data_IF_266219453991
#
_entry.id   IF_266219453991
#
_cell.length_a   1.000
_cell.length_b   1.000
_cell.length_c   1.000
_cell.angle_alpha   90.00
_cell.angle_beta   90.00
_cell.angle_gamma   90.00
#
_symmetry.space_group_name_H-M   'P 1'
#
loop_
_entity.id
_entity.type
_entity.pdbx_description
1 polymer ?
#
# COMPACT_ATOMS: atom_id res chain seq x y z
N UNK A 1 -1.73 -4.06 -5.41
CA UNK A 1 -2.50 -4.64 -6.26
C UNK A 1 -1.29 -5.18 -6.47
N UNK A 2 -1.51 -6.64 -7.18
CA UNK A 2 -0.43 -7.29 -7.76
C UNK A 2 -0.92 -7.36 -9.18
N UNK A 3 0.07 -6.70 -9.92
CA UNK A 3 0.03 -6.82 -12.10
C UNK A 3 1.35 -6.61 -12.40
N UNK A 4 1.71 -7.76 -13.49
CA UNK A 4 2.76 -7.43 -14.50
C UNK A 4 2.78 -8.66 -15.51
N UNK A 5 2.99 -7.59 -16.99
CA UNK A 5 4.10 -8.35 -17.43
C UNK A 5 3.90 -9.70 -18.31
N UNK A 6 3.09 -10.06 -19.00
CA UNK A 6 2.71 -11.03 -20.70
C UNK A 6 3.56 -10.43 -21.75
N UNK A 7 5.23 -10.25 -21.40
CA UNK A 7 6.26 -10.02 -22.22
C UNK A 7 6.24 -10.05 -23.94
N UNK A 8 6.64 -8.84 -24.40
CA UNK A 8 8.03 -9.45 -25.34
C UNK A 8 7.99 -7.18 -25.90
N UNK A 9 9.18 -7.41 -25.94
CA UNK A 9 10.26 -6.16 -27.00
C UNK A 9 9.31 -4.50 -26.82
N UNK A 10 9.48 -3.68 -25.49
CA UNK A 10 9.30 -2.32 -25.63
C UNK A 10 10.37 -1.83 -24.81
N UNK A 11 11.46 -0.73 -25.23
CA UNK A 11 12.52 0.09 -25.47
C UNK A 11 11.91 0.48 -23.83
N UNK A 12 13.44 -0.02 -22.80
CA UNK A 12 13.28 0.38 -21.59
C UNK A 12 12.75 1.42 -20.56
N UNK A 13 12.19 3.08 -21.53
CA UNK A 13 11.90 3.67 -20.75
C UNK A 13 10.15 3.92 -20.40
N UNK A 14 9.52 3.44 -20.61
CA UNK A 14 8.26 3.26 -20.08
C UNK A 14 7.48 2.15 -19.93
N UNK A 15 8.16 0.90 -19.62
CA UNK A 15 6.97 -0.24 -18.95
C UNK A 15 5.96 -0.24 -17.79
N UNK A 16 4.98 -0.19 -18.46
CA UNK A 16 4.08 0.15 -17.51
C UNK A 16 3.61 -1.44 -16.40
N UNK A 17 3.36 -0.91 -15.47
CA UNK A 17 3.54 -2.47 -14.43
C UNK A 17 2.08 -2.71 -14.18
N UNK A 18 1.18 -2.47 -14.21
CA UNK A 18 -0.27 -2.66 -14.40
C UNK A 18 -0.49 -2.37 -15.79
N UNK A 19 -0.79 -3.75 -16.26
CA UNK A 19 -1.41 -3.21 -17.58
C UNK A 19 -2.65 -4.11 -18.10
N UNK A 20 -3.39 -3.13 -18.87
CA UNK A 20 -4.60 -3.48 -19.14
C UNK A 20 -5.19 -3.12 -20.39
N UNK A 21 -5.90 -3.83 -21.37
CA UNK A 21 -6.40 -3.11 -22.86
C UNK A 21 -7.90 -3.04 -22.78
N UNK A 22 -8.23 -1.67 -23.27
CA UNK A 22 -9.38 -0.99 -23.88
C UNK A 22 -10.15 -1.43 -24.67
N UNK A 23 -11.41 -2.31 -24.48
CA UNK A 23 -12.01 -2.55 -25.45
C UNK A 23 -13.94 -1.35 -25.60
N UNK A 24 -13.50 -0.30 -26.40
CA UNK A 24 -14.76 0.63 -25.70
C UNK A 24 -14.52 1.06 -24.74
N UNK A 25 -15.80 0.56 -23.83
CA UNK A 25 -16.07 1.08 -22.42
C UNK A 25 -15.39 -0.41 -21.46
N UNK A 26 -14.80 -0.92 -21.76
CA UNK A 26 -14.90 -2.42 -21.45
C UNK A 26 -12.67 -2.59 -20.83
N UNK A 27 -12.63 -2.84 -19.36
CA UNK A 27 -11.19 -3.11 -19.33
C UNK A 27 -11.20 -3.97 -19.04
N UNK A 28 -10.09 -5.02 -19.97
CA UNK A 28 -9.26 -6.39 -19.42
C UNK A 28 -8.30 -6.40 -18.86
N UNK A 29 -8.19 -7.35 -18.06
CA UNK A 29 -6.43 -7.22 -16.91
C UNK A 29 -6.08 -8.30 -17.51
N UNK A 30 -5.11 -8.55 -17.19
CA UNK A 30 -3.75 -9.67 -17.55
C UNK A 30 -3.14 -10.06 -16.12
N UNK A 31 -3.00 -10.48 -15.22
CA UNK A 31 -2.70 -10.87 -13.81
C UNK A 31 -1.95 -12.09 -13.48
N UNK A 32 -0.54 -11.96 -12.79
CA UNK A 32 0.21 -12.85 -12.58
C UNK A 32 -0.20 -14.30 -11.99
N UNK A 33 -1.43 -14.01 -10.89
CA UNK A 33 -1.64 -15.42 -10.53
C UNK A 33 -3.05 -15.74 -10.94
N UNK A 34 -3.45 -15.10 -12.54
CA UNK A 34 -4.22 -15.52 -13.61
C UNK A 34 -6.18 -14.83 -13.31
N UNK A 35 -7.59 -15.50 -13.72
CA UNK A 35 -8.04 -14.50 -13.29
C UNK A 35 -8.70 -14.45 -12.26
N UNK A 36 -8.63 -15.11 -11.24
CA UNK A 36 -8.59 -14.93 -9.64
C UNK A 36 -8.48 -13.80 -9.10
N UNK A 37 -7.15 -13.81 -9.55
CA UNK A 37 -5.89 -12.68 -8.76
C UNK A 37 -6.65 -11.54 -9.65
N UNK A 38 -6.82 -11.40 -10.44
CA UNK A 38 -7.74 -10.02 -11.65
C UNK A 38 -8.96 -9.97 -10.70
N UNK A 39 -9.77 -11.01 -10.28
CA UNK A 39 -11.46 -10.87 -9.52
C UNK A 39 -11.04 -10.34 -8.33
N UNK A 40 -10.05 -10.63 -7.60
CA UNK A 40 -9.91 -10.57 -6.23
C UNK A 40 -9.08 -8.93 -6.18
N UNK A 41 -8.30 -8.13 -7.23
CA UNK A 41 -8.54 -7.23 -7.45
C UNK A 41 -9.38 -5.86 -7.80
N UNK A 42 -10.39 -6.91 -8.21
CA UNK A 42 -11.38 -6.39 -8.93
C UNK A 42 -12.29 -5.85 -6.89
N UNK A 43 -12.77 -6.91 -6.59
CA UNK A 43 -12.98 -6.96 -5.37
C UNK A 43 -12.71 -5.96 -4.38
N UNK A 44 -11.09 -5.56 -4.15
CA UNK A 44 -10.37 -4.70 -3.40
C UNK A 44 -10.02 -3.83 -4.06
N UNK A 45 -10.34 -3.11 -4.70
CA UNK A 45 -10.67 -1.75 -5.20
C UNK A 45 -12.49 -1.80 -5.31
N UNK A 46 -13.52 -2.12 -5.69
CA UNK A 46 -14.66 -1.98 -4.91
C UNK A 46 -14.82 -1.39 -3.72
N UNK A 47 -14.32 -2.47 -2.88
CA UNK A 47 -14.34 -2.43 -1.59
C UNK A 47 -13.87 -1.02 -0.44
N UNK A 48 -12.62 -0.23 -1.35
CA UNK A 48 -12.32 0.73 -1.21
C UNK A 48 -13.26 1.61 -1.87
N UNK A 49 -14.23 1.19 -2.58
CA UNK A 49 -14.64 2.56 -3.28
C UNK A 49 -15.96 2.46 -2.28
N UNK A 50 -16.72 1.07 -2.01
CA UNK A 50 -17.62 0.96 -1.39
C UNK A 50 -18.13 0.71 -0.07
N UNK A 51 -17.64 0.51 1.07
CA UNK A 51 -16.92 0.54 2.09
C UNK A 51 -17.54 1.50 2.95
N UNK A 52 -18.54 1.62 3.95
CA UNK A 52 -19.18 2.59 4.29
C UNK A 52 -19.26 2.64 5.81
N UNK A 53 -19.22 2.98 7.05
CA UNK A 53 -19.60 3.39 8.08
C UNK A 53 -21.12 4.05 8.18
N UNK A 54 -21.36 3.35 9.22
CA UNK A 54 -23.11 4.49 9.62
C UNK A 54 -22.09 5.93 10.40
N UNK A 55 -22.35 6.97 10.73
CA UNK A 55 -21.92 8.10 11.14
C UNK A 55 -22.39 7.65 13.22
N UNK A 56 -23.40 6.98 12.76
CA UNK A 56 -23.37 6.17 14.95
C UNK A 56 -22.56 5.47 14.99
N UNK A 57 -21.51 4.61 14.03
CA UNK A 57 -20.78 3.71 14.51
C UNK A 57 -19.76 4.05 15.23
N UNK A 58 -19.27 4.36 16.33
CA UNK A 58 -18.02 4.78 16.50
C UNK A 58 -17.05 3.85 16.82
N UNK A 59 -17.08 2.43 16.86
CA UNK A 59 -16.52 1.20 16.79
C UNK A 59 -15.21 1.50 15.71
N UNK A 60 -15.53 1.43 14.77
CA UNK A 60 -14.67 1.47 13.23
C UNK A 60 -15.14 2.25 12.34
N UNK A 61 -13.68 2.83 11.62
CA UNK A 61 -13.78 4.01 10.59
C UNK A 61 -14.00 3.59 9.59
N UNK A 62 -14.77 4.07 8.11
CA UNK A 62 -14.38 3.64 7.43
C UNK A 62 -13.06 2.19 6.61
N UNK A 63 -11.74 3.34 7.23
CA UNK A 63 -10.47 2.91 6.99
C UNK A 63 -10.26 1.45 7.73
N UNK A 64 -10.98 1.87 9.32
CA UNK A 64 -10.06 0.59 9.74
C UNK A 64 -11.23 -0.68 8.90
N UNK A 65 -11.96 -0.58 9.05
CA UNK A 65 -13.06 -1.62 8.20
C UNK A 65 -12.72 -2.30 7.11
N UNK A 66 -12.26 -1.12 6.26
CA UNK A 66 -11.87 -1.74 4.38
C UNK A 66 -10.44 -2.60 5.23
N UNK A 67 -9.56 -2.01 5.87
CA UNK A 67 -8.51 -2.54 6.04
C UNK A 67 -8.45 -3.79 6.39
N UNK A 68 -9.52 -4.42 7.56
CA UNK A 68 -9.93 -5.62 8.07
C UNK A 68 -10.42 -6.58 7.17
N UNK A 69 -11.02 -5.84 6.35
CA UNK A 69 -11.92 -6.92 5.27
C UNK A 69 -10.83 -7.33 4.41
N UNK A 70 -10.11 -5.83 3.74
CA UNK A 70 -9.11 -6.85 2.61
C UNK A 70 -7.68 -7.42 3.60
N UNK A 71 -7.52 -7.42 4.94
CA UNK A 71 -7.14 -8.31 5.48
C UNK A 71 -7.05 -9.83 5.69
N UNK A 72 -7.99 -9.78 6.09
CA UNK A 72 -9.11 -11.02 5.67
C UNK A 72 -8.47 -11.80 4.21
N UNK A 73 -9.07 -10.70 3.00
CA UNK A 73 -9.08 -11.32 2.04
C UNK A 73 -7.41 -11.83 1.91
N UNK A 74 -6.29 -10.80 2.09
CA UNK A 74 -5.22 -11.53 1.98
C UNK A 74 -4.33 -12.53 2.50
N UNK A 75 -5.48 -12.91 3.66
CA UNK A 75 -5.13 -14.02 4.69
C UNK A 75 -5.23 -15.13 4.29
N UNK A 76 -6.49 -15.30 3.47
CA UNK A 76 -6.73 -16.91 2.24
C UNK A 76 -5.99 -16.61 1.32
N UNK A 77 -5.67 -15.61 0.79
CA UNK A 77 -5.05 -15.62 -0.65
C UNK A 77 -5.81 -16.15 -1.75
N UNK A 78 -4.71 -17.01 -2.43
CA UNK A 78 -5.22 -18.45 -2.94
C UNK A 78 -5.80 -19.30 -2.56
N UNK A 79 -5.78 -19.74 -1.59
CA UNK A 79 -6.36 -20.96 -0.89
C UNK A 79 -7.93 -20.75 -0.36
N UNK A 80 -8.55 -20.86 -1.49
CA UNK A 80 -9.91 -21.25 -1.79
C UNK A 80 -10.58 -22.43 -2.77
N UNK A 81 -11.47 -22.96 -2.49
CA UNK A 81 -12.24 -23.47 -3.98
C UNK A 81 -12.31 -22.90 -4.71
N UNK A 82 -11.93 -23.33 -6.00
CA UNK A 82 -12.29 -22.52 -7.42
C UNK A 82 -13.00 -22.14 -7.60
N UNK A 83 -14.49 -22.53 -7.53
CA UNK A 83 -15.51 -21.73 -7.61
C UNK A 83 -16.36 -20.92 -6.57
N UNK A 84 -15.47 -20.53 -5.39
CA UNK A 84 -16.14 -19.31 -4.55
C UNK A 84 -14.94 -18.48 -4.04
N UNK A 85 -15.14 -17.46 -4.25
CA UNK A 85 -14.07 -16.29 -3.55
C UNK A 85 -14.57 -15.41 -2.35
N UNK A 86 -13.57 -15.53 -1.50
CA UNK A 86 -14.23 -15.53 0.21
C UNK A 86 -14.54 -14.42 0.58
N UNK A 87 -15.22 -13.44 -0.25
CA UNK A 87 -15.34 -12.05 0.03
C UNK A 87 -16.76 -12.12 0.71
N UNK A 88 -17.59 -12.73 0.97
CA UNK A 88 -19.10 -12.83 1.49
C UNK A 88 -18.16 -13.34 2.79
N UNK A 89 -17.83 -14.69 3.81
CA UNK A 89 -16.75 -15.21 4.29
C UNK A 89 -16.04 -13.71 5.01
N UNK A 90 -15.21 -12.94 4.33
CA UNK A 90 -14.29 -11.82 5.30
C UNK A 90 -15.20 -10.74 5.12
N UNK A 91 -16.58 -10.47 4.62
CA UNK A 91 -17.78 -9.43 4.55
C UNK A 91 -18.23 -9.83 6.55
N UNK A 92 -18.89 -11.09 6.47
CA UNK A 92 -19.24 -11.27 7.67
C UNK A 92 -18.47 -11.57 9.04
N UNK A 93 -16.84 -12.00 9.05
CA UNK A 93 -16.19 -11.76 10.04
C UNK A 93 -15.34 -10.17 10.00
N UNK A 94 -15.73 -9.21 9.49
CA UNK A 94 -15.02 -7.79 9.77
C UNK A 94 -16.40 -6.88 10.04
N UNK A 95 -17.37 -7.26 9.48
CA UNK A 95 -18.98 -6.56 9.88
C UNK A 95 -19.26 -5.56 8.72
N UNK A 96 -18.53 -6.14 7.69
CA UNK A 96 -18.90 -5.19 5.98
C UNK A 96 -20.21 -5.51 5.75
N UNK A 97 -21.44 -4.74 5.78
CA UNK A 97 -22.64 -5.21 5.80
C UNK A 97 -23.18 -4.93 4.21
N UNK A 98 -22.42 -4.62 3.47
CA UNK A 98 -22.88 -3.88 2.04
C UNK A 98 -21.88 -4.78 1.12
N UNK A 99 -21.86 -6.12 1.22
CA UNK A 99 -21.13 -7.02 0.74
C UNK A 99 -21.62 -7.40 -1.04
N UNK A 100 -23.32 -7.31 -1.12
CA UNK A 100 -23.64 -7.04 -2.47
C UNK A 100 -23.22 -6.11 -3.27
N UNK A 101 -23.05 -4.80 -2.69
CA UNK A 101 -22.71 -3.81 -3.63
C UNK A 101 -21.34 -4.10 -4.25
N UNK A 102 -20.81 -4.61 -3.38
CA UNK A 102 -18.97 -4.49 -3.50
C UNK A 102 -18.89 -5.98 -4.47
N UNK A 103 -19.57 -6.68 -4.34
CA UNK A 103 -19.58 -8.00 -5.47
C UNK A 103 -20.33 -7.44 -6.46
N UNK A 104 -21.33 -6.73 -6.68
CA UNK A 104 -22.04 -6.27 -7.86
C UNK A 104 -21.14 -5.19 -8.70
N UNK A 105 -20.61 -4.60 -7.94
CA UNK A 105 -19.08 -3.85 -8.30
C UNK A 105 -18.16 -4.48 -9.01
N UNK A 106 -17.52 -5.49 -8.51
CA UNK A 106 -16.39 -5.57 -9.13
C UNK A 106 -16.82 -6.85 -10.16
N UNK A 107 -18.13 -6.89 -10.44
CA UNK A 107 -18.99 -7.85 -11.67
C UNK A 107 -19.45 -7.39 -12.60
N UNK A 108 -19.00 -5.63 -12.66
CA UNK A 108 -19.36 -4.75 -13.64
C UNK A 108 -18.20 -3.82 -14.22
N UNK A 109 -18.45 -2.92 -14.74
CA UNK A 109 -17.77 -2.36 -15.85
C UNK A 109 -16.97 -1.15 -14.70
N UNK A 110 -17.72 -1.13 -13.52
CA UNK A 110 -17.51 -0.07 -12.06
C UNK A 110 -16.29 -0.43 -11.75
N UNK A 111 -16.59 -1.66 -11.51
CA UNK A 111 -15.10 -2.38 -10.58
C UNK A 111 -13.72 -2.25 -11.68
N UNK A 112 -14.21 -2.78 -12.70
CA UNK A 112 -13.18 -2.56 -13.82
C UNK A 112 -12.25 -1.47 -13.92
N UNK A 113 -13.12 0.19 -13.96
CA UNK A 113 -12.42 1.24 -14.01
C UNK A 113 -11.92 1.57 -12.74
N UNK A 114 -12.46 1.11 -11.73
CA UNK A 114 -11.93 1.24 -10.63
C UNK A 114 -10.54 1.19 -10.12
N UNK A 115 -10.09 -0.76 -11.08
CA UNK A 115 -8.94 -0.84 -10.97
C UNK A 115 -8.20 -0.58 -12.09
N UNK A 116 -8.73 -0.19 -13.18
CA UNK A 116 -8.08 0.97 -13.98
C UNK A 116 -7.26 2.23 -13.50
N UNK A 117 -8.17 2.66 -12.66
CA UNK A 117 -7.43 3.82 -11.58
C UNK A 117 -6.36 3.61 -10.76
N UNK A 118 -6.34 2.47 -9.94
CA UNK A 118 -5.48 2.18 -9.41
C UNK A 118 -4.35 1.61 -10.18
N UNK A 119 -4.48 1.31 -10.64
CA UNK A 119 -3.58 0.24 -12.35
C UNK A 119 -2.71 1.68 -13.13
N UNK A 120 -3.65 3.05 -13.04
CA UNK A 120 -2.49 4.07 -13.35
C UNK A 120 -1.63 4.95 -11.95
N UNK A 121 -2.37 4.71 -10.72
CA UNK A 121 -1.85 5.33 -9.44
C UNK A 121 -0.12 4.06 -9.39
N UNK A 122 -0.64 3.13 -9.96
CA UNK A 122 0.77 2.40 -9.67
C UNK A 122 1.39 3.11 -11.02
N UNK A 123 1.06 3.11 -11.52
CA UNK A 123 2.22 3.78 -13.33
C UNK A 123 2.49 4.65 -12.80
N UNK A 124 1.92 5.21 -12.62
CA UNK A 124 2.78 6.79 -12.01
C UNK A 124 4.06 6.76 -10.70
N UNK A 125 4.05 5.96 -10.62
CA UNK A 125 5.13 6.03 -9.63
C UNK A 125 6.38 6.64 -9.74
N UNK A 126 7.48 6.23 -9.22
CA UNK A 126 8.80 7.32 -9.87
C UNK A 126 9.51 7.16 -8.53
N UNK A 127 10.71 6.52 -8.64
CA UNK A 127 11.14 5.35 -10.05
C UNK A 127 9.87 4.09 -10.40
N UNK A 128 9.80 4.10 -11.02
CA UNK A 128 8.48 2.80 -11.94
C UNK A 128 8.80 1.61 -10.68
N UNK A 129 7.36 1.22 -10.33
CA UNK A 129 7.07 -0.08 -9.66
C UNK A 129 8.20 -1.09 -9.89
N UNK A 130 9.30 -1.71 -9.54
CA UNK A 130 10.22 -3.04 -9.79
C UNK A 130 9.28 -3.95 -9.27
N UNK A 131 8.67 -4.23 -8.57
CA UNK A 131 8.34 -5.30 -7.31
C UNK A 131 7.10 -4.96 -6.19
N UNK A 132 6.61 -6.39 -5.82
CA UNK A 132 5.39 -6.08 -4.69
C UNK A 132 5.73 -6.91 -3.48
N UNK A 133 5.58 -6.82 -2.40
CA UNK A 133 5.03 -5.20 -1.93
C UNK A 133 5.69 -3.88 -1.89
N UNK A 134 5.19 -3.10 -2.57
CA UNK A 134 5.81 -1.31 -2.71
C UNK A 134 5.32 -0.70 -1.46
N UNK A 135 6.21 -0.13 -0.45
CA UNK A 135 5.40 0.74 0.02
C UNK A 135 6.02 2.88 -0.07
N UNK A 136 4.98 3.31 0.27
CA UNK A 136 5.64 5.07 -0.01
C UNK A 136 5.08 5.59 0.85
N UNK A 137 5.78 6.66 0.93
CA UNK A 137 5.76 7.51 2.05
C UNK A 137 5.21 9.02 1.37
N UNK A 138 3.76 9.70 1.69
CA UNK A 138 3.57 11.26 1.00
C UNK A 138 3.49 10.87 -0.80
N UNK A 139 3.69 9.29 -1.69
CA UNK A 139 3.20 9.41 -2.68
C UNK A 139 5.47 9.37 -3.32
N UNK A 140 6.28 8.97 -2.38
CA UNK A 140 7.65 9.17 -3.12
C UNK A 140 7.79 7.50 -2.78
N UNK A 141 8.68 7.25 -3.45
CA UNK A 141 9.58 6.09 -3.17
C UNK A 141 10.67 6.55 -2.63
N UNK A 142 11.06 5.89 -1.92
CA UNK A 142 12.39 5.91 -1.15
C UNK A 142 12.89 4.48 -0.83
N UNK A 143 14.04 4.05 -0.92
CA UNK A 143 14.68 2.32 -1.07
C UNK A 143 14.80 2.55 0.17
N UNK A 144 15.34 3.19 1.43
CA UNK A 144 15.86 2.95 2.77
C UNK A 144 14.36 2.94 3.44
N UNK A 145 13.47 3.76 3.00
CA UNK A 145 12.15 3.51 4.05
C UNK A 145 11.30 2.21 3.34
N UNK A 146 11.37 1.92 2.26
CA UNK A 146 10.90 0.60 1.67
C UNK A 146 11.29 -0.43 2.27
N UNK A 147 12.50 -0.78 3.02
CA UNK A 147 13.46 -1.72 3.45
C UNK A 147 12.75 -1.73 4.57
N UNK A 148 13.00 -0.42 5.48
CA UNK A 148 12.77 -0.37 6.77
C UNK A 148 11.37 -0.78 6.77
N UNK A 149 10.42 -0.31 5.59
CA UNK A 149 8.79 -0.56 6.03
C UNK A 149 8.45 -1.99 6.22
N UNK A 150 9.07 -2.39 5.00
CA UNK A 150 8.69 -3.93 4.95
C UNK A 150 9.28 -4.95 6.13
N UNK A 151 10.11 -5.11 7.03
CA UNK A 151 9.86 -5.00 8.63
C UNK A 151 9.71 -4.72 9.60
N UNK A 152 9.65 -3.04 9.95
CA UNK A 152 9.45 -2.36 10.77
C UNK A 152 8.37 -1.20 10.04
N UNK A 153 7.70 -1.74 9.86
CA UNK A 153 6.55 -0.28 9.29
C UNK A 153 6.15 0.85 10.29
N UNK A 154 6.02 0.61 11.96
CA UNK A 154 5.92 1.43 12.57
C UNK A 154 7.03 2.34 12.61
N UNK A 155 8.55 2.00 12.44
CA UNK A 155 9.65 2.90 12.68
C UNK A 155 9.38 3.69 11.62
N UNK A 156 9.38 3.04 10.31
CA UNK A 156 9.26 3.53 8.80
C UNK A 156 8.46 5.20 9.05
N UNK A 157 6.62 4.56 9.30
CA UNK A 157 5.71 5.73 9.55
C UNK A 157 6.27 6.53 10.61
N UNK A 158 7.02 5.80 11.81
CA UNK A 158 7.10 7.18 12.57
C UNK A 158 8.26 8.41 12.43
N UNK A 159 9.87 7.88 11.66
CA UNK A 159 10.41 8.86 10.55
C UNK A 159 9.94 9.85 10.19
N UNK A 160 8.79 9.19 9.07
CA UNK A 160 7.81 10.26 7.98
C UNK A 160 7.31 11.27 8.22
N UNK A 161 6.74 10.83 10.24
CA UNK A 161 5.93 11.61 10.59
C UNK A 161 6.53 12.47 11.14
N UNK A 162 8.22 12.53 11.40
CA UNK A 162 9.36 13.56 12.39
C UNK A 162 9.18 14.58 11.22
N UNK A 163 8.01 15.81 11.36
CA UNK A 163 8.75 17.23 10.90
C UNK A 163 8.48 17.63 11.87
N UNK A 164 9.54 18.88 12.72
CA UNK A 164 9.79 19.88 13.21
C UNK A 164 8.59 20.20 13.82
N UNK A 165 7.54 20.45 13.41
CA UNK A 165 6.19 21.34 13.83
C UNK A 165 5.12 19.79 14.03
N UNK A 166 5.73 18.59 14.05
CA UNK A 166 4.34 17.63 14.39
C UNK A 166 4.48 17.03 15.52
N UNK A 167 3.68 16.88 17.17
CA UNK A 167 3.23 16.65 17.83
C UNK A 167 3.45 14.35 17.36
N UNK A 168 4.39 13.62 17.75
CA UNK A 168 4.81 12.92 17.07
C UNK A 168 3.45 11.83 18.12
N UNK A 169 2.83 10.90 17.41
CA UNK A 169 2.03 9.67 18.34
C UNK A 169 2.80 8.88 19.74
N UNK A 170 2.54 8.90 20.89
CA UNK A 170 2.98 8.36 21.53
C UNK A 170 4.02 7.48 21.61
N UNK A 171 3.14 6.47 20.84
CA UNK A 171 3.92 5.12 19.80
C UNK A 171 4.90 5.38 19.17
N UNK A 172 5.51 6.18 18.65
CA UNK A 172 6.74 6.75 17.88
C UNK A 172 7.66 6.89 19.51
N UNK A 173 7.36 7.01 20.29
CA UNK A 173 8.58 7.64 21.21
C UNK A 173 9.25 6.01 21.67
N UNK A 174 8.45 4.87 21.68
CA UNK A 174 8.32 3.28 22.15
C UNK A 174 9.39 2.92 21.02
N UNK A 175 9.14 3.02 19.78
CA UNK A 175 9.88 2.31 19.11
C UNK A 175 11.48 2.72 18.24
N UNK A 176 12.59 1.48 18.76
CA UNK A 176 13.36 1.30 18.74
C UNK A 176 14.24 1.44 17.28
N UNK A 177 14.68 2.69 17.08
CA UNK A 177 15.09 3.76 15.90
C UNK A 177 14.61 4.91 15.00
N UNK A 178 13.56 5.10 16.12
CA UNK A 178 12.80 6.13 15.43
C UNK A 178 13.12 7.61 15.78
N UNK A 179 14.27 7.27 16.82
CA UNK A 179 14.97 8.52 17.43
C UNK A 179 15.71 9.15 16.38
N UNK A 180 15.94 10.44 15.63
CA UNK A 180 16.77 10.68 15.22
C UNK A 180 18.29 10.57 15.71
N UNK A 181 18.80 10.36 14.89
CA UNK A 181 20.44 10.26 15.63
C UNK A 181 20.76 11.75 16.00
N UNK A 182 20.62 12.08 17.39
CA UNK A 182 21.13 13.34 17.64
C UNK A 182 22.76 13.12 17.59
N UNK A 183 23.22 13.28 16.26
CA UNK A 183 24.49 13.97 16.13
C UNK A 183 25.12 14.51 17.30
N UNK A 184 26.01 13.77 18.05
CA UNK A 184 26.94 14.26 19.30
C UNK A 184 28.14 15.33 18.71
N UNK A 185 27.96 16.19 18.04
CA UNK A 185 28.48 17.71 17.94
C UNK A 185 29.15 17.85 19.64
N UNK A 186 29.71 16.60 19.75
CA UNK A 186 30.35 16.75 21.50
C UNK A 186 31.87 16.57 21.11
N UNK A 187 32.10 15.96 19.72
CA UNK A 187 33.90 15.33 20.28
C UNK A 187 34.99 16.21 19.24
N UNK A 188 34.05 17.70 18.71
CA UNK A 188 35.12 18.31 17.71
C UNK A 188 35.77 19.23 18.60
N UNK A 189 35.42 19.61 19.83
CA UNK A 189 36.12 20.81 21.23
C UNK A 189 37.62 19.76 21.43
N UNK A 190 37.45 19.06 21.58
CA UNK A 190 39.13 18.27 21.88
C UNK A 190 40.28 18.56 21.53
N UNK A 191 40.00 18.58 19.91
CA UNK A 191 41.20 18.26 18.91
C UNK A 191 41.82 20.41 19.10
N UNK A 192 41.11 21.27 19.19
CA UNK A 192 41.23 22.51 19.37
C UNK A 192 42.34 22.66 20.10
N UNK A 193 42.13 22.55 21.06
CA UNK A 193 42.94 22.58 22.45
C UNK A 193 44.08 22.25 22.52
N UNK A 194 45.01 21.22 21.80
CA UNK A 194 46.07 20.27 21.98
C UNK A 194 46.88 21.23 20.90
N UNK A 195 46.59 22.24 19.62
CA UNK A 195 47.17 22.76 18.92
C UNK A 195 47.80 24.21 18.91
N UNK A 196 46.97 24.79 20.27
CA UNK A 196 47.54 25.80 20.95
C UNK A 196 48.61 25.92 21.44
N UNK A 197 49.26 24.46 22.10
CA UNK A 197 50.26 24.50 23.00
C UNK A 197 51.87 24.37 22.27
N UNK A 198 51.85 23.99 21.08
CA UNK A 198 52.59 24.10 19.89
C UNK A 198 53.33 24.55 18.84
N UNK A 199 52.86 26.30 18.55
CA UNK A 199 52.71 27.50 18.57
C UNK A 199 53.04 28.67 19.20
#
# INVERSE_FOLDING_TARGET
MMFQNTGTTMSQKTRKIAHYTTLGADVQFTCHHGPNECYGNKVQACAIDHIQVNSYQKENTRESLTLEFINCLMKIGNNFPDSIYPGEKCARETGVTNWDNIERCANSTEGSKSLQRFGDLTNSLQPGLTSVPTITFRQKYDHDAQQLALTHFGAALCKQLADPSSKLPTECSSIPGAAAEKSSALFAILGAILLSRFF
#
